data_IF_348542834323
#
_entry.id   IF_348542834323
#
_cell.length_a   1.000
_cell.length_b   1.000
_cell.length_c   1.000
_cell.angle_alpha   90.00
_cell.angle_beta   90.00
_cell.angle_gamma   90.00
#
_symmetry.space_group_name_H-M   'P 1'
#
loop_
_entity.id
_entity.type
_entity.pdbx_description
1 polymer ?
#
# COMPACT_ATOMS: atom_id res chain seq x y z
N UNK A 1 -5.51 -2.32 34.88
CA UNK A 1 -5.80 -1.12 34.06
C UNK A 1 -4.83 -1.03 32.36
N UNK A 2 -3.65 -1.26 32.69
CA UNK A 2 -2.54 -0.99 31.72
C UNK A 2 -2.54 -1.61 30.42
N UNK A 3 -3.26 -2.98 30.55
CA UNK A 3 -3.89 -4.35 29.55
C UNK A 3 -4.71 -3.97 28.23
N UNK A 4 -6.20 -2.61 29.21
CA UNK A 4 -7.26 -2.72 28.51
C UNK A 4 -6.89 -1.07 27.22
N UNK A 5 -6.12 -0.05 28.40
CA UNK A 5 -5.63 1.09 27.26
C UNK A 5 -4.50 0.90 26.21
N UNK A 6 -3.93 -0.11 26.57
CA UNK A 6 -2.82 -0.72 24.87
C UNK A 6 -4.01 -1.21 24.25
N UNK A 7 -4.53 -2.27 24.54
CA UNK A 7 -5.33 -2.93 23.69
C UNK A 7 -6.77 -1.75 22.48
N UNK A 8 -7.15 -0.72 23.16
CA UNK A 8 -7.53 0.39 22.69
C UNK A 8 -7.00 1.25 22.33
N UNK A 9 -5.53 1.55 22.19
CA UNK A 9 -4.87 2.49 21.56
C UNK A 9 -4.07 1.91 20.21
N UNK A 10 -4.57 0.10 20.32
CA UNK A 10 -3.76 -0.61 18.87
C UNK A 10 -5.29 -0.22 18.05
N UNK A 11 -6.15 -0.68 18.18
CA UNK A 11 -7.30 -0.99 17.63
C UNK A 11 -7.75 0.85 17.04
N UNK A 12 -7.18 2.48 17.95
CA UNK A 12 -7.55 3.19 17.09
C UNK A 12 -6.14 3.00 16.03
N UNK A 13 -4.93 3.28 16.52
CA UNK A 13 -3.73 2.87 15.26
C UNK A 13 -4.36 2.03 14.20
N UNK A 14 -5.15 1.22 14.49
CA UNK A 14 -5.62 0.07 12.97
C UNK A 14 -6.85 0.97 12.20
N UNK A 15 -7.49 2.15 13.03
CA UNK A 15 -8.40 2.73 12.38
C UNK A 15 -7.78 3.47 11.59
N UNK A 16 -7.00 4.58 12.17
CA UNK A 16 -6.39 5.57 11.36
C UNK A 16 -5.76 5.45 10.38
N UNK A 17 -4.86 3.98 10.27
CA UNK A 17 -3.80 3.00 9.24
C UNK A 17 -5.10 2.88 8.44
N UNK A 18 -6.29 2.45 8.38
CA UNK A 18 -6.86 2.13 7.51
C UNK A 18 -7.51 3.47 6.57
N UNK A 19 -8.15 4.54 7.33
CA UNK A 19 -8.18 5.64 6.85
C UNK A 19 -7.19 6.96 5.93
N UNK A 20 -6.12 5.97 6.93
CA UNK A 20 -4.60 6.58 5.59
C UNK A 20 -4.76 6.16 4.60
N UNK A 21 -4.82 4.95 4.66
CA UNK A 21 -4.72 4.19 3.12
C UNK A 21 -5.97 4.18 2.11
N UNK A 22 -7.15 4.13 2.79
CA UNK A 22 -8.38 5.03 1.77
C UNK A 22 -8.04 6.17 1.36
N UNK A 23 -7.29 7.13 2.16
CA UNK A 23 -6.97 8.55 1.34
C UNK A 23 -5.73 8.48 0.41
N UNK A 24 -4.97 7.53 0.58
CA UNK A 24 -3.51 7.40 -0.29
C UNK A 24 -4.29 6.99 -1.79
N UNK A 25 -5.50 6.38 -1.45
CA UNK A 25 -5.61 5.27 -2.53
C UNK A 25 -6.54 6.01 -3.48
N UNK A 26 -7.34 6.98 -2.74
CA UNK A 26 -8.30 8.11 -3.58
C UNK A 26 -7.13 9.14 -4.44
N UNK A 27 -6.17 9.69 -3.93
CA UNK A 27 -5.18 10.57 -4.25
C UNK A 27 -4.81 9.46 -5.59
N UNK A 28 -4.04 8.68 -5.52
CA UNK A 28 -3.64 7.58 -6.38
C UNK A 28 -4.89 7.15 -7.56
N UNK A 29 -5.72 7.25 -7.17
CA UNK A 29 -6.87 6.91 -8.14
C UNK A 29 -7.09 8.27 -9.18
N UNK A 30 -7.28 9.52 -8.46
CA UNK A 30 -7.55 10.68 -8.98
C UNK A 30 -6.32 11.01 -9.92
N UNK A 31 -5.01 11.21 -9.35
CA UNK A 31 -3.85 11.21 -10.05
C UNK A 31 -3.93 10.19 -11.09
N UNK A 32 -4.36 8.86 -11.47
CA UNK A 32 -3.85 8.25 -12.44
C UNK A 32 -4.90 8.38 -13.54
N UNK A 33 -5.90 8.82 -12.94
CA UNK A 33 -7.41 9.47 -13.88
C UNK A 33 -7.42 10.48 -14.32
N UNK A 34 -6.76 11.77 -13.92
CA UNK A 34 -6.65 13.03 -14.43
C UNK A 34 -4.87 13.21 -14.70
N UNK A 35 -4.22 12.71 -14.53
CA UNK A 35 -2.93 12.47 -15.47
C UNK A 35 -2.14 13.79 -14.91
N UNK A 36 -2.66 14.28 -13.90
CA UNK A 36 -2.02 15.39 -13.07
C UNK A 36 -1.18 15.50 -12.20
N UNK A 37 -0.37 16.59 -11.57
CA UNK A 37 1.24 16.28 -10.71
C UNK A 37 0.22 15.76 -9.31
N UNK A 38 1.10 15.08 -8.75
CA UNK A 38 0.49 14.30 -7.75
C UNK A 38 0.30 14.72 -6.31
N UNK A 39 1.11 15.29 -6.05
CA UNK A 39 1.29 16.42 -4.58
C UNK A 39 -0.11 17.43 -4.97
N UNK A 40 0.24 18.06 -5.89
CA UNK A 40 -1.40 18.96 -6.66
C UNK A 40 -2.54 18.16 -6.03
N UNK A 41 -2.84 17.10 -6.23
CA UNK A 41 -3.85 16.32 -6.12
C UNK A 41 -4.13 15.80 -4.40
N UNK A 42 -2.53 15.51 -4.22
CA UNK A 42 -2.72 15.41 -2.60
C UNK A 42 -3.24 16.19 -2.05
N UNK A 43 -2.61 17.69 -2.15
CA UNK A 43 -3.60 18.74 -1.90
C UNK A 43 -4.76 19.67 -2.02
N UNK A 44 -5.16 18.73 -2.57
CA UNK A 44 -6.71 19.54 -3.08
C UNK A 44 -7.48 18.04 -2.15
N UNK A 45 -7.51 16.89 -1.73
CA UNK A 45 -7.45 15.87 -0.77
C UNK A 45 -7.72 16.77 0.66
N UNK A 46 -6.22 16.81 1.09
CA UNK A 46 -6.02 17.31 2.52
C UNK A 46 -6.71 18.49 2.26
N UNK A 47 -7.46 19.42 1.71
CA UNK A 47 -7.99 20.51 2.04
C UNK A 47 -9.77 20.49 1.88
N UNK A 48 -10.06 19.32 1.64
CA UNK A 48 -11.39 19.42 1.75
C UNK A 48 -11.96 18.96 2.92
N UNK A 49 -11.45 18.50 4.13
CA UNK A 49 -11.62 19.07 5.43
C UNK A 49 -10.42 18.40 6.42
N UNK A 50 -10.69 18.63 7.17
CA UNK A 50 -10.03 18.49 8.58
C UNK A 50 -9.69 16.88 8.66
N UNK A 51 -7.92 16.56 8.47
CA UNK A 51 -7.70 14.85 9.03
C UNK A 51 -6.73 15.02 10.39
N UNK A 52 -6.63 14.25 11.10
CA UNK A 52 -5.92 14.11 11.94
C UNK A 52 -4.51 14.07 11.88
N UNK A 53 -3.59 14.43 12.20
CA UNK A 53 -1.68 14.79 12.06
C UNK A 53 -1.08 13.28 11.51
N UNK A 54 -1.54 12.49 11.75
CA UNK A 54 -1.38 10.85 12.21
C UNK A 54 -1.55 10.33 10.46
N UNK A 55 -2.97 10.93 10.64
CA UNK A 55 -3.06 10.30 8.75
C UNK A 55 -2.48 11.07 7.99
N UNK A 56 -2.43 12.58 7.67
CA UNK A 56 -1.52 13.58 6.95
C UNK A 56 -0.24 12.77 6.74
N UNK A 57 0.55 12.69 8.21
CA UNK A 57 1.89 12.25 7.78
C UNK A 57 1.79 10.60 7.03
N UNK A 58 1.01 10.15 7.90
CA UNK A 58 0.98 8.78 6.77
C UNK A 58 0.87 8.92 5.34
N UNK A 59 0.07 9.35 5.33
CA UNK A 59 -0.35 9.57 3.03
C UNK A 59 0.51 10.64 2.64
N UNK A 60 1.04 11.78 3.25
CA UNK A 60 2.89 12.02 2.95
C UNK A 60 3.58 11.06 2.39
N UNK A 61 4.09 10.00 3.74
CA UNK A 61 4.96 9.48 3.59
C UNK A 61 4.54 8.36 2.46
N UNK A 62 3.29 7.71 2.10
CA UNK A 62 3.34 6.78 1.27
C UNK A 62 3.32 7.72 0.02
N UNK A 63 2.30 8.91 -0.25
CA UNK A 63 2.38 9.58 -1.58
C UNK A 63 3.79 10.23 -1.59
N UNK A 64 4.86 10.58 -1.29
CA UNK A 64 6.19 10.80 -1.26
C UNK A 64 6.74 9.55 -2.10
N UNK A 65 7.20 8.64 -1.21
CA UNK A 65 7.46 7.28 -1.71
C UNK A 65 7.12 6.85 -2.86
N UNK A 66 5.59 6.96 -3.64
CA UNK A 66 5.35 6.65 -4.92
C UNK A 66 5.72 7.47 -5.65
N UNK A 67 5.47 8.77 -5.49
CA UNK A 67 5.82 9.86 -6.53
C UNK A 67 7.65 9.74 -6.75
N UNK A 68 8.65 9.51 -6.07
CA UNK A 68 10.21 9.07 -6.51
C UNK A 68 10.74 8.20 -6.67
N UNK A 69 9.37 6.45 -6.54
CA UNK A 69 9.24 5.17 -6.89
C UNK A 69 8.26 5.14 -7.89
N UNK A 70 8.10 6.07 -8.53
CA UNK A 70 6.62 5.40 -9.22
C UNK A 70 7.36 4.78 -10.51
N UNK A 71 8.39 4.79 -11.37
CA UNK A 71 8.43 4.05 -12.55
C UNK A 71 8.82 2.61 -11.87
N UNK A 72 9.45 2.62 -10.72
CA UNK A 72 10.12 1.01 -9.69
C UNK A 72 8.74 0.14 -9.82
N UNK A 73 7.61 1.25 -9.18
CA UNK A 73 6.33 0.59 -8.47
C UNK A 73 5.70 -0.11 -9.35
N UNK A 74 5.64 0.58 -10.61
CA UNK A 74 4.63 0.34 -11.87
C UNK A 74 5.24 -0.83 -12.30
N UNK A 75 6.69 -1.13 -12.62
CA UNK A 75 7.43 -2.03 -13.59
C UNK A 75 7.02 -3.36 -12.77
N UNK A 76 7.36 -3.36 -10.91
CA UNK A 76 7.39 -4.25 -10.28
C UNK A 76 6.03 -4.95 -10.59
N UNK A 77 5.00 -4.19 -10.66
CA UNK A 77 3.64 -4.36 -10.57
C UNK A 77 3.55 -5.23 -12.47
N UNK A 78 3.69 -4.74 -13.24
CA UNK A 78 4.33 -4.90 -14.92
C UNK A 78 4.44 -6.08 -14.58
N UNK A 79 6.00 -6.38 -14.04
CA UNK A 79 6.41 -7.89 -14.35
C UNK A 79 5.50 -8.97 -13.70
N UNK A 80 4.45 -8.71 -13.16
CA UNK A 80 3.58 -9.45 -12.29
C UNK A 80 2.31 -9.54 -13.12
N UNK A 81 1.79 -8.84 -14.04
CA UNK A 81 0.99 -8.94 -15.06
C UNK A 81 1.36 -10.09 -16.29
N UNK A 82 1.00 -11.04 -15.92
CA UNK A 82 1.22 -12.36 -16.70
C UNK A 82 0.61 -12.35 -18.07
N UNK A 83 -0.49 -11.95 -18.02
CA UNK A 83 -1.27 -11.50 -19.38
C UNK A 83 -2.39 -10.32 -19.78
N UNK A 84 -2.19 -9.37 -18.65
CA UNK A 84 -2.70 -8.21 -18.51
C UNK A 84 -1.93 -6.88 -18.99
N UNK A 85 -2.50 -6.37 -19.49
CA UNK A 85 -1.71 -4.96 -20.08
C UNK A 85 -2.11 -3.81 -18.85
N UNK A 86 -1.09 -3.65 -18.37
CA UNK A 86 -1.56 -2.26 -16.83
C UNK A 86 -2.61 -1.45 -17.20
N UNK A 87 -2.55 -0.95 -18.60
CA UNK A 87 -3.71 0.21 -19.17
C UNK A 87 -4.74 -0.99 -19.01
N UNK A 88 -5.19 -1.82 -18.98
CA UNK A 88 -7.09 -2.79 -19.27
C UNK A 88 -7.36 -2.97 -17.31
N UNK A 89 -6.09 -2.81 -16.90
CA UNK A 89 -6.96 -2.97 -15.23
C UNK A 89 -7.92 -1.28 -14.87
N UNK A 90 -8.57 -2.03 -14.21
CA UNK A 90 -9.36 -0.86 -13.58
C UNK A 90 -8.59 0.20 -12.59
N UNK A 91 -9.02 1.16 -12.37
CA UNK A 91 -8.48 2.65 -11.55
C UNK A 91 -8.51 2.18 -10.35
N UNK A 92 -9.55 1.56 -10.04
CA UNK A 92 -9.47 1.65 -8.51
C UNK A 92 -7.87 -0.07 -8.05
N UNK A 93 -8.57 -1.34 -8.78
CA UNK A 93 -7.52 -1.83 -8.74
C UNK A 93 -5.77 -1.41 -9.20
N UNK A 94 -5.40 -0.75 -9.35
CA UNK A 94 -4.24 -0.06 -10.41
C UNK A 94 -3.81 1.08 -8.83
N UNK A 95 -4.88 1.75 -8.71
CA UNK A 95 -4.61 2.59 -7.21
C UNK A 95 -4.11 1.76 -6.06
N UNK A 96 -4.78 0.51 -5.95
CA UNK A 96 -4.96 -0.07 -4.82
C UNK A 96 -3.19 -0.85 -5.02
N UNK A 97 -3.06 -1.61 -6.25
CA UNK A 97 -1.76 -2.28 -6.36
C UNK A 97 -0.50 -0.86 -5.87
N UNK A 98 -0.95 -0.16 -6.52
CA UNK A 98 0.16 1.13 -6.07
C UNK A 98 0.66 1.29 -4.61
N UNK A 99 -0.48 1.69 -4.38
CA UNK A 99 -0.36 2.00 -2.76
C UNK A 99 0.22 0.66 -2.12
N UNK A 100 -0.34 -1.10 -2.49
CA UNK A 100 0.31 -1.85 -1.70
C UNK A 100 1.73 -2.00 -2.23
N UNK A 101 2.39 -1.92 -3.23
CA UNK A 101 3.46 -2.45 -3.65
C UNK A 101 4.33 -1.32 -2.43
N UNK A 102 3.60 0.28 -2.83
CA UNK A 102 4.87 1.08 -2.28
C UNK A 102 4.74 0.62 -0.77
N UNK A 103 3.75 0.29 0.19
CA UNK A 103 4.13 -0.48 1.30
C UNK A 103 4.75 -1.14 1.33
N UNK A 104 5.00 -2.31 0.71
CA UNK A 104 5.90 -3.64 1.02
C UNK A 104 6.69 -3.49 0.84
N UNK A 105 7.59 -2.29 -0.34
CA UNK A 105 8.74 -2.05 -0.30
C UNK A 105 9.45 -0.76 0.72
N UNK A 106 8.68 -0.02 1.49
CA UNK A 106 8.81 0.49 2.29
C UNK A 106 8.81 -0.48 3.94
N UNK A 107 7.94 -1.59 3.95
CA UNK A 107 8.11 -1.98 4.81
C UNK A 107 9.27 -3.22 5.23
N UNK A 108 9.31 -3.70 3.65
CA UNK A 108 10.37 -5.03 3.55
C UNK A 108 12.05 -4.10 3.53
N UNK A 109 11.97 -2.74 3.62
CA UNK A 109 13.01 -1.66 3.91
C UNK A 109 13.71 -1.33 5.16
N UNK A 110 12.53 -1.43 6.08
CA UNK A 110 12.77 -1.73 7.27
C UNK A 110 13.95 -2.89 8.41
N UNK A 111 15.00 -2.32 8.87
CA UNK A 111 15.25 -3.00 9.97
C UNK A 111 14.82 -3.29 11.04
N UNK A 112 13.57 -4.33 11.00
CA UNK A 112 12.83 -5.05 11.71
C UNK A 112 12.97 -6.20 11.57
N UNK A 113 12.16 -6.56 12.69
CA UNK A 113 12.10 -8.24 12.78
C UNK A 113 10.87 -8.79 11.97
N UNK A 114 11.46 -9.80 11.48
CA UNK A 114 10.67 -10.80 10.35
C UNK A 114 9.07 -10.83 11.03
N UNK A 115 9.10 -11.06 12.23
CA UNK A 115 7.88 -11.07 12.79
C UNK A 115 6.72 -10.05 13.09
N UNK A 116 7.55 -8.99 12.68
CA UNK A 116 7.03 -7.89 13.43
C UNK A 116 6.53 -7.23 11.91
N UNK A 117 7.30 -7.29 10.56
CA UNK A 117 7.16 -6.95 9.01
C UNK A 117 5.75 -7.93 8.59
N UNK A 118 5.94 -9.19 9.24
CA UNK A 118 4.84 -10.22 8.41
C UNK A 118 3.28 -9.41 9.24
N UNK A 119 3.46 -8.90 10.49
CA UNK A 119 2.09 -9.24 10.98
C UNK A 119 1.68 -7.41 10.38
N UNK A 120 2.77 -6.82 9.86
CA UNK A 120 2.24 -5.01 9.23
C UNK A 120 2.14 -5.45 8.11
N UNK A 121 2.40 -6.37 7.43
CA UNK A 121 2.23 -6.81 6.35
C UNK A 121 0.79 -7.33 5.75
N UNK A 122 0.26 -8.40 7.27
CA UNK A 122 -1.08 -9.19 7.28
C UNK A 122 -2.02 -8.14 7.38
N UNK A 123 -1.77 -6.84 8.01
CA UNK A 123 -2.48 -5.79 8.18
C UNK A 123 -2.88 -4.86 6.89
N UNK A 124 -1.98 -5.26 6.34
CA UNK A 124 -2.21 -4.27 4.97
C UNK A 124 -3.35 -4.76 4.13
N UNK A 125 -2.54 -6.38 3.67
CA UNK A 125 -3.15 -6.88 2.79
C UNK A 125 -5.07 -6.89 3.47
N UNK A 126 -5.01 -6.76 4.57
CA UNK A 126 -6.86 -6.83 5.21
C UNK A 126 -7.05 -5.42 4.65
N UNK A 127 -6.89 -4.72 4.96
CA UNK A 127 -7.04 -3.40 4.55
C UNK A 127 -7.19 -3.11 3.12
N UNK A 128 -5.91 -3.30 2.30
CA UNK A 128 -6.35 -3.06 0.71
C UNK A 128 -7.53 -3.88 0.19
N UNK A 129 -7.43 -4.93 0.68
CA UNK A 129 -8.62 -5.86 0.32
C UNK A 129 -9.99 -5.84 0.71
N UNK A 130 -10.03 -5.26 1.34
CA UNK A 130 -11.36 -4.71 1.89
C UNK A 130 -11.87 -3.41 1.21
N UNK A 131 -10.59 -2.11 0.68
CA UNK A 131 -10.31 -1.07 0.03
C UNK A 131 -10.92 -1.29 -1.51
N UNK A 132 -10.35 -2.62 -1.91
CA UNK A 132 -11.10 -3.04 -3.67
C UNK A 132 -12.04 -3.69 -3.08
N UNK A 133 -12.91 -4.03 -2.34
CA UNK A 133 -13.83 -4.91 -2.16
C UNK A 133 -15.36 -3.37 -2.15
N UNK A 134 -14.83 -2.53 -1.28
CA UNK A 134 -15.65 -1.81 -0.90
C UNK A 134 -16.35 -0.48 -2.12
N UNK A 135 -14.89 0.01 -3.07
CA UNK A 135 -15.21 0.39 -4.20
C UNK A 135 -15.62 -0.57 -5.39
N UNK A 136 -14.99 -1.76 -6.21
CA UNK A 136 -15.67 -2.64 -6.97
C UNK A 136 -16.61 -3.28 -6.57
N UNK A 137 -17.38 -3.52 -5.62
CA UNK A 137 -18.17 -4.64 -5.33
C UNK A 137 -17.80 -5.76 -6.03
N UNK A 138 -16.47 -6.19 -5.95
CA UNK A 138 -16.27 -7.49 -6.64
C UNK A 138 -15.11 -8.40 -5.99
N UNK A 139 -15.55 -9.77 -5.98
CA UNK A 139 -14.42 -10.42 -5.64
C UNK A 139 -13.59 -11.06 -6.40
N UNK A 140 -13.97 -10.62 -7.70
CA UNK A 140 -13.46 -11.09 -8.69
C UNK A 140 -11.80 -10.23 -8.60
N UNK A 141 -12.46 -8.70 -8.63
CA UNK A 141 -10.94 -7.88 -8.32
C UNK A 141 -10.10 -7.94 -6.72
N UNK A 142 -10.76 -8.28 -5.37
CA UNK A 142 -10.23 -8.44 -4.71
C UNK A 142 -9.58 -9.70 -4.62
N UNK A 143 -9.89 -11.27 -5.44
CA UNK A 143 -8.88 -12.30 -5.82
C UNK A 143 -7.76 -11.64 -6.79
N UNK A 144 -7.99 -10.68 -7.77
CA UNK A 144 -6.80 -10.28 -8.33
C UNK A 144 -6.04 -9.66 -7.98
N UNK A 145 -6.00 -8.62 -7.13
CA UNK A 145 -5.46 -7.57 -6.29
C UNK A 145 -4.22 -8.36 -5.22
N UNK A 146 -5.13 -9.45 -4.66
CA UNK A 146 -4.57 -10.42 -3.19
C UNK A 146 -3.34 -11.40 -4.33
N UNK A 147 -3.52 -11.68 -5.05
CA UNK A 147 -2.78 -12.75 -6.27
C UNK A 147 -1.52 -12.24 -6.84
N UNK A 148 -1.97 -10.67 -7.26
CA UNK A 148 -0.67 -9.77 -7.67
C UNK A 148 0.21 -9.27 -6.47
N UNK A 149 -0.07 -9.23 -5.20
CA UNK A 149 0.47 -8.11 -3.96
C UNK A 149 1.10 -9.79 -3.26
N UNK A 150 0.47 -10.57 -3.16
CA UNK A 150 0.87 -12.26 -2.78
C UNK A 150 2.34 -12.36 -3.30
N UNK A 151 2.32 -12.58 -4.26
CA UNK A 151 3.48 -12.92 -5.12
C UNK A 151 4.84 -11.46 -5.21
N UNK A 152 4.37 -10.69 -5.65
CA UNK A 152 5.41 -9.54 -5.16
C UNK A 152 6.00 -9.77 -3.87
N UNK A 153 5.38 -9.85 -2.46
CA UNK A 153 5.72 -9.77 -1.39
C UNK A 153 6.57 -11.26 -1.02
N UNK A 154 6.23 -12.07 -1.96
CA UNK A 154 7.24 -13.67 -1.75
C UNK A 154 8.47 -13.57 -2.67
N UNK A 155 8.55 -12.54 -3.43
CA UNK A 155 9.63 -12.24 -4.38
C UNK A 155 10.74 -11.08 -3.20
N UNK A 156 10.20 -10.00 -3.00
CA UNK A 156 10.92 -9.39 -2.34
C UNK A 156 11.39 -10.18 -0.65
N UNK A 157 10.54 -11.23 -0.07
CA UNK A 157 10.99 -11.61 0.76
C UNK A 157 12.11 -12.72 0.41
N UNK A 158 12.66 -12.93 -1.34
CA UNK A 158 13.20 -13.80 -1.36
C UNK A 158 14.77 -13.24 -1.56
N UNK A 159 14.39 -12.23 -2.37
CA UNK A 159 15.66 -11.42 -2.72
C UNK A 159 16.28 -10.74 -1.46
N UNK A 160 15.44 -10.40 0.28
CA UNK A 160 16.17 -9.75 1.40
C UNK A 160 16.78 -11.20 1.40
N UNK A 161 16.27 -12.84 1.28
CA UNK A 161 17.32 -14.21 2.09
C UNK A 161 18.33 -14.15 1.17
N UNK A 162 18.77 -13.81 -0.47
CA UNK A 162 19.51 -14.12 -0.83
C UNK A 162 20.70 -13.41 -0.75
N UNK A 163 20.29 -12.11 -0.22
CA UNK A 163 21.30 -11.02 -0.16
C UNK A 163 22.35 -11.06 1.57
N UNK A 164 21.09 -11.73 2.28
CA UNK A 164 22.06 -12.57 3.97
C UNK A 164 22.69 -13.64 3.56
N UNK A 165 22.36 -14.55 2.39
CA UNK A 165 23.19 -15.64 2.43
C UNK A 165 24.56 -15.57 1.78
N UNK A 166 24.75 -14.16 1.24
CA UNK A 166 25.53 -13.87 0.09
C UNK A 166 26.92 -12.95 1.11
N UNK A 167 26.63 -12.67 2.01
CA UNK A 167 27.19 -11.76 3.20
C UNK A 167 28.13 -12.84 4.22
N UNK A 168 27.56 -13.69 4.21
CA UNK A 168 27.98 -15.08 4.66
C UNK A 168 29.01 -15.89 4.99
N UNK A 169 29.89 -15.66 3.66
CA UNK A 169 31.02 -16.96 2.91
C UNK A 169 32.24 -15.46 2.93
#
# INVERSE_FOLDING_TARGET
MKKKKNKSLKFLRKRLLKAARDLSMRVLFAYDFRKEDLFNVLEEFLNTKKFPSEIKEYVLKVINFYNENSQEVDDIIKSHLKNWRFERIGYIERAVLRLGVSELLIIHSKEESKELKDKEIRILFLDLLDLVECYTNSKLSVKFVNGILGKINKELEQNENSIHIGLTQ
#
